data_IF_529599300786
#
_entry.id   IF_529599300786
#
_cell.length_a   1.000
_cell.length_b   1.000
_cell.length_c   1.000
_cell.angle_alpha   90.00
_cell.angle_beta   90.00
_cell.angle_gamma   90.00
#
_symmetry.space_group_name_H-M   'P 1'
#
loop_
_entity.id
_entity.type
_entity.pdbx_description
1 polymer ?
#
# COMPACT_ATOMS: atom_id res chain seq x y z
N UNK A 1 18.25 -4.75 3.42
CA UNK A 1 17.78 -4.04 3.60
C UNK A 1 16.44 -3.95 2.72
N UNK A 2 14.82 -4.05 2.93
CA UNK A 2 14.04 -4.37 2.38
C UNK A 2 13.96 -2.92 1.41
N UNK A 3 14.08 -3.46 0.06
CA UNK A 3 13.20 -2.35 -0.81
C UNK A 3 12.13 -1.50 -0.61
N UNK A 4 11.53 -2.12 0.05
CA UNK A 4 10.19 -1.95 -0.38
C UNK A 4 9.64 -1.15 1.47
N UNK A 5 10.23 -0.63 2.64
CA UNK A 5 10.02 0.01 3.29
C UNK A 5 10.52 1.20 3.06
N UNK A 6 9.11 2.24 3.18
CA UNK A 6 8.91 4.09 3.60
C UNK A 6 9.11 4.10 4.93
N UNK A 7 9.15 5.40 5.06
CA UNK A 7 9.24 6.56 5.89
C UNK A 7 8.50 6.16 7.11
N UNK A 8 7.17 5.65 6.84
CA UNK A 8 6.29 5.44 7.99
C UNK A 8 5.78 4.04 8.02
N UNK A 9 6.59 3.21 7.60
CA UNK A 9 6.65 1.66 7.57
C UNK A 9 6.21 1.12 6.09
N UNK A 10 4.72 1.44 5.62
CA UNK A 10 4.82 1.14 4.08
C UNK A 10 5.42 1.99 3.08
N UNK A 11 5.60 1.63 1.82
CA UNK A 11 5.70 2.48 0.95
C UNK A 11 4.88 3.15 0.42
N UNK A 12 5.93 4.84 0.16
CA UNK A 12 4.58 5.60 -0.42
C UNK A 12 4.70 6.11 -1.23
N UNK A 13 3.72 6.15 -2.95
CA UNK A 13 4.01 5.81 -4.04
C UNK A 13 2.93 7.15 -4.39
N UNK A 14 3.46 8.53 -4.55
CA UNK A 14 2.44 9.45 -4.91
C UNK A 14 2.55 9.86 -6.37
N UNK A 15 1.44 9.46 -6.76
CA UNK A 15 1.25 8.95 -8.47
C UNK A 15 0.36 10.85 -9.05
N UNK A 16 1.83 11.65 -9.60
CA UNK A 16 0.80 12.72 -10.30
C UNK A 16 0.42 12.07 -11.79
N UNK A 17 0.94 11.30 -11.97
CA UNK A 17 0.23 10.56 -13.40
C UNK A 17 -0.24 11.80 -14.40
N UNK A 18 -1.09 11.75 -15.12
CA UNK A 18 -1.57 12.66 -15.58
C UNK A 18 -1.99 13.84 -15.31
N UNK A 19 -2.19 14.32 -13.92
CA UNK A 19 -2.87 15.45 -13.57
C UNK A 19 -1.93 16.74 -13.49
N UNK A 20 -0.89 16.67 -14.35
CA UNK A 20 0.01 17.69 -14.60
C UNK A 20 -0.78 18.31 -16.19
N UNK A 21 -1.89 17.41 -16.61
CA UNK A 21 -2.79 17.99 -18.16
C UNK A 21 -1.71 18.08 -18.90
N UNK A 22 -0.61 18.14 -18.92
CA UNK A 22 0.72 18.34 -20.29
C UNK A 22 1.28 20.08 -20.01
N UNK A 23 0.77 20.93 -18.70
CA UNK A 23 1.28 21.79 -18.70
C UNK A 23 2.35 21.41 -17.42
N UNK A 24 3.64 21.92 -17.96
CA UNK A 24 5.14 21.35 -17.26
C UNK A 24 5.61 22.31 -15.93
N UNK A 25 5.07 23.09 -15.56
CA UNK A 25 4.85 24.54 -14.45
C UNK A 25 4.12 23.57 -13.27
N UNK A 26 2.58 23.49 -13.38
CA UNK A 26 1.77 22.74 -12.99
C UNK A 26 2.24 21.69 -12.53
N UNK A 27 3.23 20.36 -13.37
CA UNK A 27 4.00 19.46 -13.41
C UNK A 27 5.00 19.60 -12.07
N UNK A 28 5.75 20.79 -12.35
CA UNK A 28 6.94 21.06 -11.25
C UNK A 28 5.81 21.71 -9.00
N UNK A 29 4.94 22.01 -9.71
CA UNK A 29 3.87 22.76 -8.47
C UNK A 29 3.63 21.30 -7.71
N UNK A 30 2.97 20.50 -8.81
CA UNK A 30 2.59 19.21 -7.72
C UNK A 30 3.76 18.29 -7.56
N UNK A 31 5.02 18.05 -8.52
CA UNK A 31 5.93 17.39 -7.63
C UNK A 31 6.43 18.22 -6.48
N UNK A 32 6.27 19.37 -6.15
CA UNK A 32 7.17 20.17 -4.87
C UNK A 32 5.98 19.70 -3.93
N UNK A 33 4.59 19.86 -4.41
CA UNK A 33 3.86 19.37 -2.98
C UNK A 33 3.62 18.09 -2.78
N UNK A 34 4.20 17.30 -4.00
CA UNK A 34 4.12 15.83 -3.35
C UNK A 34 5.28 15.22 -2.34
N UNK A 35 6.00 16.20 -2.60
CA UNK A 35 7.41 16.49 -2.28
C UNK A 35 7.10 16.66 -0.62
N UNK A 36 6.90 17.56 -0.26
CA UNK A 36 6.25 18.37 0.96
C UNK A 36 5.08 17.35 1.87
N UNK A 37 4.06 16.36 0.78
CA UNK A 37 3.65 15.25 1.43
C UNK A 37 4.53 14.40 2.36
N UNK A 38 5.46 14.35 1.95
CA UNK A 38 6.60 13.18 2.39
C UNK A 38 6.35 11.65 1.94
N UNK A 39 5.66 11.75 1.02
CA UNK A 39 5.59 10.53 -0.06
C UNK A 39 7.30 10.02 -0.13
N UNK A 40 7.61 8.73 -0.14
CA UNK A 40 8.45 8.21 -0.40
C UNK A 40 9.02 8.36 -1.63
N UNK A 41 8.19 8.28 -3.09
CA UNK A 41 8.15 8.43 -4.10
C UNK A 41 7.57 9.06 -5.10
N UNK A 42 7.85 10.15 -5.93
CA UNK A 42 6.50 10.80 -6.63
C UNK A 42 6.55 10.07 -8.29
N UNK A 43 5.51 9.95 -8.35
CA UNK A 43 5.79 9.40 -9.77
C UNK A 43 4.88 9.73 -10.78
N UNK A 44 5.53 9.50 -12.36
CA UNK A 44 4.74 10.21 -13.31
C UNK A 44 4.24 8.82 -14.06
N UNK A 45 4.35 9.17 -15.56
CA UNK A 45 4.00 8.80 -17.02
C UNK A 45 4.70 8.78 -18.03
N UNK A 46 5.73 8.12 -18.49
CA UNK A 46 6.72 8.54 -19.46
C UNK A 46 6.00 7.85 -20.65
N UNK A 47 5.59 8.52 -21.73
CA UNK A 47 4.99 7.72 -23.07
C UNK A 47 5.10 9.00 -23.82
N UNK A 48 4.66 8.28 -25.10
CA UNK A 48 4.05 9.64 -26.64
C UNK A 48 3.15 8.79 -26.79
N UNK A 49 1.90 9.47 -27.09
CA UNK A 49 0.94 9.26 -28.03
C UNK A 49 0.73 8.13 -28.73
N UNK A 50 1.84 8.39 -30.03
CA UNK A 50 2.03 7.67 -31.06
C UNK A 50 2.64 6.31 -30.67
N UNK A 51 3.28 6.22 -29.42
CA UNK A 51 4.31 5.39 -28.86
C UNK A 51 2.92 3.80 -28.14
N UNK A 52 1.85 4.40 -27.79
CA UNK A 52 1.17 4.44 -26.06
C UNK A 52 -0.32 3.70 -27.09
N UNK A 53 -0.70 4.33 -28.08
CA UNK A 53 -2.27 4.05 -28.57
C UNK A 53 -1.71 4.11 -29.78
N UNK A 54 -2.55 3.68 -30.63
CA UNK A 54 -2.96 3.12 -31.90
C UNK A 54 -3.90 4.53 -32.77
N UNK A 55 -3.11 5.39 -33.15
CA UNK A 55 -3.68 6.42 -33.89
C UNK A 55 -5.01 6.35 -35.21
N UNK A 56 -4.57 4.64 -35.39
CA UNK A 56 -6.36 4.32 -36.38
C UNK A 56 -7.27 3.88 -35.34
N UNK A 57 -6.88 2.74 -34.52
CA UNK A 57 -8.04 2.03 -33.56
C UNK A 57 -8.60 2.90 -32.66
N UNK A 58 -7.08 4.42 -32.06
CA UNK A 58 -7.69 4.97 -30.95
C UNK A 58 -7.54 6.33 -30.92
N UNK A 59 -7.84 6.90 -32.53
CA UNK A 59 -7.31 7.99 -32.62
C UNK A 59 -7.76 9.58 -31.52
N UNK A 60 -8.96 9.08 -31.07
CA UNK A 60 -9.54 10.37 -30.05
C UNK A 60 -8.42 10.00 -28.41
N UNK A 61 -8.36 8.99 -28.24
CA UNK A 61 -7.33 8.43 -26.75
C UNK A 61 -5.96 8.93 -27.13
N UNK A 62 -5.42 8.63 -28.27
CA UNK A 62 -4.55 9.09 -28.84
C UNK A 62 -4.42 10.34 -28.85
N UNK A 63 -5.07 11.37 -29.47
CA UNK A 63 -4.91 12.26 -29.44
C UNK A 63 -4.92 13.26 -27.85
N UNK A 64 -5.66 12.47 -27.10
CA UNK A 64 -5.76 12.71 -25.51
C UNK A 64 -4.58 12.75 -24.91
N UNK A 65 -4.09 11.61 -25.15
CA UNK A 65 -2.21 11.40 -24.50
C UNK A 65 -1.23 12.15 -25.19
N UNK A 66 -1.35 12.54 -26.27
CA UNK A 66 -0.70 13.83 -27.16
C UNK A 66 -0.50 15.14 -26.26
N UNK A 67 -1.64 15.19 -25.76
CA UNK A 67 -1.82 16.58 -25.36
C UNK A 67 -1.37 16.55 -23.91
N UNK A 68 -1.55 15.16 -23.16
CA UNK A 68 -0.25 15.56 -22.08
C UNK A 68 1.02 14.31 -21.86
N UNK A 69 1.55 14.62 -23.27
CA UNK A 69 3.13 14.39 -22.90
C UNK A 69 3.90 15.57 -22.13
N UNK A 70 5.09 15.20 -21.59
CA UNK A 70 5.97 15.28 -21.01
C UNK A 70 7.24 15.11 -21.86
N UNK A 71 8.18 15.96 -22.25
CA UNK A 71 9.04 15.93 -22.87
C UNK A 71 10.77 15.13 -21.93
N UNK A 72 11.40 14.89 -22.56
CA UNK A 72 12.42 14.26 -21.73
C UNK A 72 13.34 14.79 -20.74
N UNK A 73 13.34 16.21 -21.68
CA UNK A 73 14.29 17.01 -20.93
C UNK A 73 13.53 17.61 -19.19
N UNK A 74 12.15 17.40 -19.58
CA UNK A 74 11.40 17.85 -18.62
C UNK A 74 11.14 17.13 -17.42
N UNK A 75 10.87 15.31 -17.74
CA UNK A 75 11.03 14.54 -16.86
C UNK A 75 12.09 14.34 -16.08
N UNK A 76 13.37 14.64 -16.68
CA UNK A 76 14.72 14.81 -15.91
C UNK A 76 14.58 15.61 -14.80
N UNK A 77 14.15 17.19 -15.05
CA UNK A 77 13.91 18.07 -14.31
C UNK A 77 13.16 17.60 -13.24
N UNK A 78 12.06 16.97 -13.06
CA UNK A 78 11.25 16.55 -11.87
C UNK A 78 11.83 14.98 -11.58
N UNK A 79 12.84 14.59 -12.27
CA UNK A 79 13.51 13.76 -11.29
C UNK A 79 14.67 14.46 -10.25
N UNK A 80 15.24 15.47 -11.26
CA UNK A 80 15.92 16.07 -10.31
C UNK A 80 15.79 17.07 -9.15
N UNK A 81 14.34 17.46 -9.09
CA UNK A 81 13.79 17.82 -8.42
C UNK A 81 13.79 16.95 -6.83
N UNK A 82 12.97 15.75 -7.30
CA UNK A 82 12.58 15.01 -6.43
C UNK A 82 14.14 14.35 -5.51
N UNK A 83 15.05 14.02 -6.02
CA UNK A 83 16.40 13.80 -5.67
C UNK A 83 17.10 14.94 -4.96
N UNK A 84 17.06 16.22 -5.32
CA UNK A 84 17.71 17.47 -4.75
C UNK A 84 17.18 17.36 -3.12
N UNK A 85 15.65 17.10 -3.22
CA UNK A 85 14.80 17.10 -1.62
C UNK A 85 14.55 16.13 -1.27
N UNK A 86 15.52 14.57 -1.44
CA UNK A 86 15.76 13.62 -0.77
C UNK A 86 14.82 12.45 -1.22
N UNK A 87 13.81 12.63 -2.34
CA UNK A 87 13.16 12.20 -2.46
C UNK A 87 13.33 11.13 -3.37
N UNK A 88 13.09 10.04 -3.81
CA UNK A 88 12.53 9.39 -5.11
C UNK A 88 12.32 9.77 -6.14
N UNK A 89 12.65 9.62 -7.48
CA UNK A 89 12.04 9.91 -8.82
C UNK A 89 11.40 8.31 -9.45
N UNK A 90 10.09 7.97 -9.49
CA UNK A 90 9.26 6.87 -10.40
C UNK A 90 8.53 7.10 -11.23
N UNK A 91 8.59 6.55 -12.77
CA UNK A 91 7.75 6.68 -13.49
C UNK A 91 6.99 5.13 -14.24
N UNK A 92 6.26 4.86 -14.43
CA UNK A 92 5.52 3.89 -15.13
C UNK A 92 5.87 4.24 -17.39
N UNK A 93 6.96 3.61 -17.29
CA UNK A 93 7.61 3.85 -18.73
C UNK A 93 6.77 3.06 -19.56
N UNK A 94 6.05 3.34 -20.55
CA UNK A 94 5.21 2.27 -21.65
C UNK A 94 6.02 2.51 -22.38
N UNK A 95 6.81 3.33 -23.07
CA UNK A 95 7.77 2.97 -24.42
C UNK A 95 8.89 2.58 -23.89
N UNK A 96 9.49 0.95 -23.66
CA UNK A 96 10.38 0.87 -22.84
C UNK A 96 12.16 1.28 -23.73
N UNK A 97 11.71 1.66 -25.25
CA UNK A 97 12.78 2.55 -25.20
C UNK A 97 13.78 3.66 -25.29
N UNK A 98 12.64 4.37 -24.01
CA UNK A 98 12.69 5.53 -23.20
C UNK A 98 13.25 5.10 -21.52
N UNK A 99 13.69 3.79 -21.68
CA UNK A 99 14.95 3.51 -20.27
C UNK A 99 16.30 4.16 -20.57
N UNK A 100 16.91 4.01 -21.88
CA UNK A 100 17.55 4.21 -22.66
C UNK A 100 18.44 5.63 -21.68
N UNK A 101 17.37 6.79 -21.47
CA UNK A 101 17.62 8.23 -20.86
C UNK A 101 17.30 8.48 -19.65
N UNK A 102 16.16 7.43 -19.05
CA UNK A 102 15.52 7.72 -17.76
C UNK A 102 15.78 6.75 -16.88
N UNK A 103 16.49 6.11 -16.45
CA UNK A 103 17.26 4.55 -16.11
C UNK A 103 18.03 4.89 -15.07
N UNK A 104 18.91 5.86 -15.03
CA UNK A 104 19.78 6.54 -14.34
C UNK A 104 18.96 7.25 -13.30
N UNK A 105 17.67 7.74 -13.43
CA UNK A 105 17.02 8.47 -12.35
C UNK A 105 16.23 7.52 -11.77
N UNK A 106 15.66 6.47 -12.52
CA UNK A 106 14.54 5.42 -11.72
C UNK A 106 15.32 4.09 -10.93
N UNK A 107 15.31 4.39 -9.23
CA UNK A 107 16.10 3.35 -8.63
C UNK A 107 15.14 1.72 -8.25
N UNK A 108 13.44 1.86 -8.97
CA UNK A 108 12.94 0.56 -9.01
C UNK A 108 11.91 1.05 -9.98
N UNK A 109 11.54 0.01 -11.17
CA UNK A 109 10.72 0.13 -11.87
C UNK A 109 8.99 -0.04 -11.36
N UNK A 110 8.14 0.37 -12.72
CA UNK A 110 6.79 0.38 -12.39
C UNK A 110 6.11 -0.44 -13.61
N UNK A 111 5.19 -0.86 -13.92
CA UNK A 111 4.96 -1.91 -14.49
C UNK A 111 3.32 -1.72 -14.51
N UNK A 112 2.77 -0.61 -15.13
CA UNK A 112 0.80 -0.38 -15.14
C UNK A 112 0.45 -1.20 -15.27
N UNK A 113 -0.81 -1.56 -14.78
CA UNK A 113 -1.72 -2.56 -14.74
C UNK A 113 -2.13 -3.32 -16.08
N UNK A 114 -2.06 -2.34 -17.55
CA UNK A 114 -1.97 -2.27 -18.85
C UNK A 114 -0.95 -3.35 -19.80
N UNK A 115 -0.19 -3.30 -18.97
CA UNK A 115 1.54 -3.78 -19.27
C UNK A 115 1.84 -5.20 -18.74
N UNK A 116 0.74 -5.52 -17.84
CA UNK A 116 0.93 -7.07 -17.22
C UNK A 116 1.11 -8.23 -18.10
N UNK A 117 0.05 -8.25 -18.65
CA UNK A 117 0.43 -9.05 -19.98
C UNK A 117 1.17 -9.02 -21.51
N UNK A 118 1.77 -7.72 -21.51
CA UNK A 118 2.58 -7.77 -22.38
C UNK A 118 4.36 -8.06 -22.31
N UNK A 119 4.47 -9.11 -22.52
CA UNK A 119 5.27 -9.94 -22.09
C UNK A 119 6.74 -9.60 -22.93
N UNK A 120 6.60 -9.04 -23.71
CA UNK A 120 7.89 -8.13 -24.95
C UNK A 120 8.21 -6.72 -23.95
N UNK A 121 7.18 -6.09 -23.29
CA UNK A 121 7.62 -4.86 -22.34
C UNK A 121 8.32 -5.42 -21.18
N UNK A 122 7.55 -6.46 -20.63
CA UNK A 122 8.26 -6.87 -19.28
C UNK A 122 9.75 -7.70 -19.50
N UNK A 123 9.81 -8.07 -20.63
CA UNK A 123 10.95 -8.67 -20.82
C UNK A 123 11.99 -7.46 -20.84
N UNK A 124 12.20 -6.39 -20.99
CA UNK A 124 13.00 -5.17 -21.57
C UNK A 124 13.32 -4.79 -19.63
N UNK A 125 12.27 -4.37 -18.82
CA UNK A 125 12.39 -4.26 -18.02
C UNK A 125 13.39 -5.88 -16.76
N UNK A 126 12.61 -6.61 -16.95
CA UNK A 126 13.24 -7.95 -16.18
C UNK A 126 14.78 -7.81 -16.64
N UNK A 127 15.28 -8.13 -17.75
CA UNK A 127 16.95 -8.27 -18.34
C UNK A 127 17.81 -7.21 -17.28
N UNK A 128 17.37 -5.87 -17.08
CA UNK A 128 18.04 -5.03 -16.69
C UNK A 128 17.80 -5.03 -14.86
N UNK A 129 17.26 -6.14 -14.05
CA UNK A 129 17.65 -6.40 -12.93
C UNK A 129 17.28 -5.52 -11.76
N UNK A 130 16.78 -4.48 -11.91
CA UNK A 130 16.26 -3.51 -10.86
C UNK A 130 15.22 -3.95 -10.17
N UNK A 131 14.45 -3.61 -9.02
CA UNK A 131 13.48 -3.90 -7.95
C UNK A 131 12.36 -3.35 -8.92
N UNK A 132 11.59 -4.14 -8.63
CA UNK A 132 10.46 -3.91 -9.92
C UNK A 132 8.80 -4.18 -8.93
N UNK A 133 8.07 -3.21 -9.29
CA UNK A 133 6.30 -3.30 -8.75
C UNK A 133 5.75 -3.49 -10.03
N UNK A 134 4.52 -4.41 -9.57
CA UNK A 134 3.58 -4.57 -11.08
C UNK A 134 2.33 -4.11 -10.23
N UNK A 135 1.25 -3.81 -11.35
CA UNK A 135 -0.29 -3.46 -10.78
C UNK A 135 -0.96 -4.64 -11.23
N UNK A 136 -1.88 -4.86 -10.92
CA UNK A 136 -2.95 -6.36 -11.28
C UNK A 136 -4.01 -5.61 -11.41
N UNK A 137 -4.53 -4.46 -11.83
CA UNK A 137 -5.99 -3.76 -12.42
C UNK A 137 -6.03 -4.70 -14.03
N UNK A 138 -7.44 -5.43 -14.44
CA UNK A 138 -7.41 -5.60 -15.41
C UNK A 138 -7.61 -7.77 -15.29
N UNK A 139 -6.72 -7.69 -14.71
CA UNK A 139 -5.84 -8.98 -14.66
C UNK A 139 -6.61 -10.11 -13.77
N UNK A 140 -7.01 -11.32 -14.87
CA UNK A 140 -7.25 -12.34 -13.56
C UNK A 140 -6.00 -12.94 -12.56
N UNK A 141 -6.51 -13.60 -11.70
CA UNK A 141 -5.10 -14.35 -10.72
C UNK A 141 -3.80 -14.90 -11.72
N UNK A 142 -4.98 -16.13 -12.52
CA UNK A 142 -4.18 -16.80 -13.50
C UNK A 142 -2.87 -15.49 -14.20
N UNK A 143 -3.45 -14.83 -15.12
CA UNK A 143 -2.33 -13.77 -16.07
C UNK A 143 -1.27 -13.29 -14.95
N UNK A 144 -1.98 -12.91 -13.88
CA UNK A 144 -0.91 -12.44 -12.44
C UNK A 144 0.21 -13.97 -12.65
N UNK A 145 -0.73 -14.59 -12.18
CA UNK A 145 0.71 -15.64 -11.92
C UNK A 145 1.62 -15.96 -13.20
N UNK A 146 1.24 -16.53 -14.76
CA UNK A 146 2.11 -16.71 -15.35
C UNK A 146 2.63 -14.69 -15.86
N UNK A 147 2.30 -13.72 -15.37
CA UNK A 147 3.20 -12.83 -15.88
C UNK A 147 4.66 -13.09 -14.64
N UNK A 148 4.35 -13.22 -12.96
CA UNK A 148 5.05 -13.14 -12.17
C UNK A 148 6.13 -14.71 -13.17
N UNK A 149 5.66 -15.09 -13.30
CA UNK A 149 6.28 -16.70 -13.47
C UNK A 149 7.64 -16.13 -14.86
N UNK A 150 6.79 -15.33 -15.79
CA UNK A 150 7.66 -15.04 -17.01
C UNK A 150 8.37 -14.32 -16.80
N UNK A 151 8.50 -13.18 -15.85
CA UNK A 151 9.38 -12.25 -15.27
C UNK A 151 10.26 -12.76 -15.00
N UNK A 152 10.45 -13.90 -13.42
CA UNK A 152 11.14 -14.87 -12.75
C UNK A 152 11.98 -15.64 -13.54
N UNK A 153 11.65 -16.04 -15.18
CA UNK A 153 11.97 -16.81 -16.30
C UNK A 153 13.20 -15.79 -16.77
N UNK A 154 12.96 -14.78 -16.69
CA UNK A 154 13.66 -14.01 -17.25
C UNK A 154 14.97 -13.48 -16.77
N UNK A 155 14.47 -13.45 -15.36
CA UNK A 155 15.73 -12.93 -14.62
C UNK A 155 15.41 -13.57 -13.30
N UNK A 156 16.50 -14.52 -12.63
CA UNK A 156 15.60 -15.02 -11.51
C UNK A 156 15.75 -14.25 -10.07
N UNK A 157 16.40 -13.01 -9.87
CA UNK A 157 16.33 -11.97 -8.71
C UNK A 157 15.08 -12.00 -8.80
N UNK A 158 14.29 -11.56 -9.22
CA UNK A 158 12.84 -11.46 -9.07
C UNK A 158 11.77 -12.47 -8.07
N UNK A 159 12.87 -13.74 -7.85
CA UNK A 159 11.79 -14.75 -6.85
C UNK A 159 12.37 -14.47 -5.28
N UNK A 160 12.68 -13.43 -5.66
CA UNK A 160 13.35 -12.88 -4.01
C UNK A 160 12.04 -11.46 -4.10
N UNK A 161 11.01 -11.66 -2.51
CA UNK A 161 10.26 -10.63 -2.58
C UNK A 161 10.78 -9.08 -2.47
N UNK A 162 12.28 -9.29 -2.07
CA UNK A 162 12.80 -7.76 -2.14
C UNK A 162 13.12 -7.04 -3.53
N UNK A 163 12.92 -7.63 -4.31
CA UNK A 163 13.11 -7.36 -5.96
C UNK A 163 11.47 -7.37 -6.99
N UNK A 164 10.67 -8.23 -6.36
CA UNK A 164 9.25 -8.46 -7.31
C UNK A 164 8.35 -7.70 -6.10
N UNK A 165 7.32 -6.92 -6.58
CA UNK A 165 6.55 -6.56 -5.25
C UNK A 165 5.16 -6.60 -6.47
N UNK A 166 3.62 -6.63 -6.09
CA UNK A 166 2.67 -6.96 -6.66
C UNK A 166 1.62 -6.28 -5.80
N UNK A 167 0.91 -5.18 -6.59
CA UNK A 167 -0.06 -4.05 -6.15
C UNK A 167 -1.55 -4.99 -6.58
N UNK A 168 -2.15 -4.96 -5.40
CA UNK A 168 -3.93 -5.12 -6.07
C UNK A 168 -4.53 -4.09 -6.46
N UNK A 169 -5.14 -3.77 -7.61
CA UNK A 169 -5.23 -2.18 -8.26
C UNK A 169 -7.04 -3.21 -9.25
N UNK A 170 -7.39 -1.93 -9.04
CA UNK A 170 -9.03 -2.11 -10.07
C UNK A 170 -8.65 -1.01 -11.10
N UNK A 171 -8.70 -0.96 -12.00
CA UNK A 171 -8.12 0.06 -13.52
C UNK A 171 -9.72 0.84 -13.49
N UNK A 172 -10.21 1.71 -12.77
CA UNK A 172 -11.29 2.55 -13.04
C UNK A 172 -10.85 3.77 -12.36
N UNK A 173 -11.80 4.71 -12.77
CA UNK A 173 -11.17 6.31 -12.09
C UNK A 173 -12.73 6.86 -11.59
N UNK A 174 -13.60 6.71 -10.96
CA UNK A 174 -13.28 6.03 -9.47
C UNK A 174 -14.03 5.21 -9.41
N UNK A 175 -13.35 4.07 -8.08
CA UNK A 175 -14.01 3.09 -8.09
C UNK A 175 -14.66 2.95 -7.13
N UNK A 176 -15.94 2.22 -6.44
CA UNK A 176 -16.61 1.95 -5.35
C UNK A 176 -16.19 1.27 -4.19
N UNK A 177 -15.95 0.96 -3.31
CA UNK A 177 -15.37 0.58 -2.44
C UNK A 177 -15.24 -0.95 -2.70
N UNK A 178 -16.57 -1.61 -3.22
CA UNK A 178 -16.87 -3.22 -3.41
C UNK A 178 -15.84 -3.32 -4.42
N UNK A 179 -15.29 -2.38 -5.34
CA UNK A 179 -14.54 -2.55 -6.79
C UNK A 179 -13.39 -3.25 -6.11
N UNK A 180 -12.97 -2.50 -4.76
CA UNK A 180 -11.22 -2.53 -4.52
C UNK A 180 -11.05 -3.86 -4.57
N UNK A 181 -11.89 -4.71 -3.73
CA UNK A 181 -11.62 -6.13 -3.43
C UNK A 181 -10.22 -6.38 -3.11
N UNK A 182 -9.75 -5.42 -1.87
CA UNK A 182 -8.72 -5.59 -0.82
C UNK A 182 -8.55 -6.74 -0.49
N UNK A 183 -9.20 -8.27 -0.33
CA UNK A 183 -8.79 -10.11 0.26
C UNK A 183 -7.89 -10.14 -1.20
N UNK A 184 -8.09 -9.44 -2.60
CA UNK A 184 -6.73 -10.03 -3.33
C UNK A 184 -5.73 -9.70 -3.12
N UNK A 185 -5.44 -9.26 -1.99
CA UNK A 185 -4.08 -8.88 -1.38
C UNK A 185 -3.66 -9.86 -0.69
N UNK A 186 -4.27 -10.97 0.32
CA UNK A 186 -3.92 -11.99 0.61
C UNK A 186 -3.85 -13.12 -0.29
N UNK A 187 -4.85 -13.15 -1.36
CA UNK A 187 -4.59 -14.64 -2.14
C UNK A 187 -3.91 -14.27 -2.89
N UNK A 188 -3.32 -13.50 -3.36
CA UNK A 188 -1.87 -13.23 -3.67
C UNK A 188 -0.02 -13.02 -3.01
N UNK A 189 -0.19 -13.28 -1.87
CA UNK A 189 0.57 -12.98 -1.16
C UNK A 189 0.71 -14.58 -0.66
N UNK A 190 -0.30 -15.47 -0.53
CA UNK A 190 -0.16 -16.70 -0.50
C UNK A 190 -0.26 -17.65 -1.62
N UNK A 191 -0.27 -17.17 -2.98
CA UNK A 191 0.12 -17.95 -3.86
C UNK A 191 1.48 -17.37 -4.71
N UNK A 192 2.13 -16.25 -4.37
CA UNK A 192 3.20 -15.95 -4.51
C UNK A 192 4.48 -15.72 -3.76
N UNK A 193 4.00 -15.56 -2.72
CA UNK A 193 5.10 -15.41 -1.31
C UNK A 193 6.27 -14.05 -1.89
N UNK A 194 5.44 -13.30 -2.17
CA UNK A 194 6.29 -11.78 -2.96
C UNK A 194 5.34 -10.35 -1.54
N UNK A 195 6.04 -9.64 -2.11
CA UNK A 195 5.86 -8.88 -1.31
C UNK A 195 4.50 -8.15 -2.14
N UNK A 196 3.51 -7.41 -0.92
CA UNK A 196 2.14 -7.35 -1.69
C UNK A 196 2.05 -5.88 -1.42
N UNK A 197 1.23 -5.01 -2.12
CA UNK A 197 0.86 -3.18 -1.71
C UNK A 197 -0.77 -3.47 -2.58
N UNK A 198 -1.03 -2.34 -2.57
CA UNK A 198 -2.09 -1.82 -3.00
C UNK A 198 -2.03 -0.27 -3.91
N UNK A 199 -2.53 -0.55 -4.94
CA UNK A 199 -2.80 0.50 -5.93
C UNK A 199 -4.39 1.17 -5.78
N UNK A 200 -4.37 2.62 -5.70
CA UNK A 200 -5.86 3.30 -4.99
C UNK A 200 -6.56 3.59 -6.07
N UNK A 201 -7.85 3.63 -6.22
CA UNK A 201 -8.09 4.04 -7.14
C UNK A 201 -10.06 4.80 -6.83
N UNK A 202 -9.95 4.84 -5.46
CA UNK A 202 -11.29 4.86 -4.35
C UNK A 202 -10.81 6.55 -4.34
N UNK A 203 -12.22 7.07 -3.86
CA UNK A 203 -12.06 8.76 -3.25
C UNK A 203 -11.71 8.51 -1.93
N UNK A 204 -10.75 9.50 -1.40
CA UNK A 204 -10.20 9.60 0.26
C UNK A 204 -9.18 8.58 0.32
N UNK A 205 -8.72 8.53 1.56
CA UNK A 205 -8.04 7.65 1.94
C UNK A 205 -8.06 5.92 2.92
N UNK A 206 -9.59 5.82 2.90
CA UNK A 206 -9.99 4.80 4.06
C UNK A 206 -9.59 3.63 3.26
N UNK A 207 -9.54 3.16 1.69
CA UNK A 207 -9.58 1.85 1.14
C UNK A 207 -7.48 1.63 1.32
N UNK A 208 -6.84 2.51 1.88
CA UNK A 208 -5.32 2.44 1.86
C UNK A 208 -5.15 2.79 3.55
N UNK A 209 -5.87 3.05 4.43
CA UNK A 209 -5.65 2.60 5.78
C UNK A 209 -6.17 1.21 6.05
N UNK A 210 -7.43 0.29 5.40
CA UNK A 210 -7.73 -0.86 5.54
C UNK A 210 -6.37 -1.80 4.60
N UNK A 211 -6.47 -1.10 3.56
CA UNK A 211 -4.76 -2.19 3.14
C UNK A 211 -3.92 -1.95 4.28
N UNK A 212 -3.68 -0.83 4.93
CA UNK A 212 -2.38 -1.27 5.55
C UNK A 212 -2.59 -2.16 6.96
N UNK A 213 -3.73 -2.07 7.01
CA UNK A 213 -4.29 -2.89 8.06
C UNK A 213 -4.37 -4.45 8.05
N UNK A 214 -4.95 -4.45 6.75
CA UNK A 214 -4.28 -6.25 6.29
C UNK A 214 -2.88 -6.14 5.67
N UNK A 215 -2.21 -5.72 5.62
CA UNK A 215 -0.72 -5.68 5.49
C UNK A 215 0.00 -5.27 4.38
N UNK A 216 -0.44 -4.70 3.61
CA UNK A 216 0.10 -3.98 2.59
C UNK A 216 1.81 -3.40 2.72
N UNK A 217 2.78 -3.30 2.07
CA UNK A 217 3.45 -3.08 2.35
C UNK A 217 4.35 -1.80 1.51
N UNK A 218 3.18 -1.59 0.47
CA UNK A 218 3.40 -0.33 -0.53
C UNK A 218 1.87 0.43 -0.86
N UNK A 219 1.66 1.62 -0.93
CA UNK A 219 0.84 1.95 -1.42
C UNK A 219 0.82 3.09 -2.21
N UNK A 220 0.33 3.04 -3.23
CA UNK A 220 -0.06 3.79 -4.19
C UNK A 220 -1.20 4.60 -4.82
N UNK A 221 -1.31 6.07 -4.61
CA UNK A 221 -2.57 7.20 -4.50
C UNK A 221 -2.00 7.68 -5.90
N UNK A 222 -3.03 8.00 -6.26
CA UNK A 222 -3.12 9.43 -7.08
C UNK A 222 -2.61 10.77 -6.46
N UNK A 223 -2.51 11.89 -7.12
CA UNK A 223 -2.45 13.02 -5.99
C UNK A 223 -2.17 13.80 -6.80
N UNK A 224 -2.60 15.16 -6.14
CA UNK A 224 -2.96 16.25 -6.83
C UNK A 224 -2.77 17.77 -5.79
N UNK A 225 -3.13 18.67 -6.00
CA UNK A 225 -2.82 20.25 -5.09
C UNK A 225 -4.59 20.29 -5.11
N UNK A 226 -5.54 20.28 -5.79
CA UNK A 226 -6.70 20.17 -5.12
C UNK A 226 -7.86 19.58 -6.17
N UNK A 227 -9.08 19.15 -5.91
CA UNK A 227 -9.92 18.22 -6.75
C UNK A 227 -10.85 19.02 -6.60
N UNK A 228 -11.30 20.41 -6.22
CA UNK A 228 -11.83 21.38 -6.25
C UNK A 228 -11.75 22.24 -7.64
N UNK A 229 -12.64 22.29 -8.38
CA UNK A 229 -12.73 22.60 -10.07
C UNK A 229 -12.14 22.06 -10.94
N UNK A 230 -11.64 21.10 -11.01
CA UNK A 230 -11.14 19.83 -11.50
C UNK A 230 -11.98 19.47 -12.61
N UNK A 231 -11.42 18.81 -13.94
CA UNK A 231 -12.41 18.43 -14.53
C UNK A 231 -11.91 17.30 -15.19
N UNK A 232 -10.28 16.76 -15.11
CA UNK A 232 -9.87 15.70 -15.18
C UNK A 232 -9.71 14.63 -14.32
N UNK A 233 -10.29 13.55 -14.66
CA UNK A 233 -11.05 12.47 -13.57
C UNK A 233 -9.60 12.14 -12.95
N UNK A 234 -8.52 11.78 -13.13
CA UNK A 234 -7.97 11.65 -12.03
C UNK A 234 -7.35 12.41 -10.69
N UNK A 235 -8.15 13.34 -10.93
CA UNK A 235 -8.10 14.59 -10.06
C UNK A 235 -8.95 14.23 -8.79
N UNK A 236 -9.99 13.32 -8.83
CA UNK A 236 -11.24 13.12 -8.59
C UNK A 236 -10.68 11.73 -7.05
N UNK A 237 -9.61 10.73 -7.40
CA UNK A 237 -9.31 9.78 -6.86
C UNK A 237 -8.31 10.26 -5.75
N UNK A 238 -7.59 11.42 -6.67
CA UNK A 238 -6.50 11.97 -5.84
C UNK A 238 -6.26 12.51 -4.69
N UNK A 239 -5.30 12.08 -3.85
CA UNK A 239 -4.91 12.88 -2.50
C UNK A 239 -4.41 14.02 -2.54
N UNK A 240 -4.75 14.90 -1.50
CA UNK A 240 -3.92 16.39 -1.97
C UNK A 240 -2.82 16.13 -0.57
N UNK A 241 -1.80 17.23 -0.65
CA UNK A 241 -0.63 17.22 0.32
C UNK A 241 -1.30 16.63 1.73
N UNK A 242 -2.05 17.74 2.24
CA UNK A 242 -2.26 17.25 3.43
C UNK A 242 -3.64 15.92 3.85
N UNK A 243 -4.32 15.43 2.78
CA UNK A 243 -4.85 14.31 2.53
C UNK A 243 -2.90 12.79 2.96
N UNK A 244 -2.43 13.40 2.45
CA UNK A 244 -1.71 12.04 2.31
C UNK A 244 -0.73 12.50 4.07
N UNK A 245 -0.03 13.60 4.54
CA UNK A 245 0.00 13.92 6.06
C UNK A 245 -1.01 13.01 7.19
N UNK A 246 -2.47 13.35 6.81
CA UNK A 246 -3.22 12.48 7.26
C UNK A 246 -3.39 11.19 7.47
N UNK A 247 -3.33 10.31 6.33
CA UNK A 247 -2.64 9.29 5.76
C UNK A 247 -1.55 8.53 6.58
N UNK A 248 -0.11 9.48 6.45
CA UNK A 248 0.80 9.24 7.09
C UNK A 248 0.64 8.92 8.86
N UNK A 249 -0.51 9.66 9.43
CA UNK A 249 -0.74 9.79 10.93
C UNK A 249 -2.02 8.59 11.48
N UNK A 250 -2.40 8.12 10.45
CA UNK A 250 -3.42 6.99 10.45
C UNK A 250 -2.56 5.61 10.08
N UNK A 251 -1.47 5.45 9.60
CA UNK A 251 -0.34 4.66 9.14
C UNK A 251 -0.02 4.39 10.58
N UNK A 252 0.50 5.38 11.55
CA UNK A 252 1.44 5.09 12.96
C UNK A 252 0.44 4.79 13.63
N UNK A 253 -0.87 5.47 13.71
CA UNK A 253 -1.93 4.36 14.56
C UNK A 253 -2.08 2.95 14.74
N UNK A 254 -2.59 2.95 13.23
CA UNK A 254 -2.76 1.31 12.57
C UNK A 254 -2.15 0.55 13.01
N UNK A 255 -0.81 0.89 13.07
CA UNK A 255 0.99 0.20 13.85
C UNK A 255 0.94 -0.07 15.43
N UNK A 256 0.41 0.98 15.79
CA UNK A 256 0.11 1.20 17.35
C UNK A 256 -1.04 -0.10 17.32
N UNK A 257 -2.37 0.16 17.01
CA UNK A 257 -3.46 -0.36 16.89
C UNK A 257 -3.37 -2.28 16.72
N UNK A 258 -2.20 -2.68 16.01
CA UNK A 258 -1.82 -3.71 15.66
C UNK A 258 -0.99 -4.54 16.40
N UNK A 259 -0.60 -3.79 17.49
CA UNK A 259 0.07 -4.36 18.93
C UNK A 259 1.53 -5.12 18.48
N UNK A 260 1.81 -6.26 19.43
CA UNK A 260 2.83 -7.17 19.74
C UNK A 260 2.14 -8.87 18.39
N UNK A 261 0.85 -8.64 18.72
CA UNK A 261 -0.09 -9.94 18.45
C UNK A 261 0.06 -11.19 19.48
N UNK A 262 0.98 -10.79 20.73
CA UNK A 262 1.29 -11.64 21.71
C UNK A 262 -0.10 -11.31 22.56
N UNK A 263 -0.71 -12.69 22.76
CA UNK A 263 -1.84 -12.06 23.84
C UNK A 263 -1.46 -12.31 25.41
N UNK A 264 -1.15 -11.57 26.13
CA UNK A 264 -0.45 -11.55 27.32
C UNK A 264 -1.43 -10.03 28.10
N UNK A 265 -1.35 -10.04 29.12
CA UNK A 265 -1.62 -8.86 29.90
C UNK A 265 -1.52 -7.87 29.87
N UNK A 266 -2.06 -6.51 28.92
CA UNK A 266 -0.81 -5.84 28.92
C UNK A 266 -0.65 -4.43 30.14
N UNK A 267 0.65 -3.77 30.15
CA UNK A 267 1.11 -3.16 30.69
C UNK A 267 0.04 -2.27 31.76
N UNK A 268 -0.66 -1.37 31.08
CA UNK A 268 -1.99 -0.68 32.22
C UNK A 268 -2.98 -1.75 32.63
N UNK A 269 -3.19 -3.06 32.67
CA UNK A 269 -4.14 -4.06 33.11
C UNK A 269 -3.15 -4.40 34.55
N UNK A 270 -1.77 -4.40 34.36
CA UNK A 270 -1.00 -4.92 35.30
C UNK A 270 -1.28 -3.71 36.14
N UNK A 271 -0.84 -2.56 35.79
CA UNK A 271 -0.31 -1.25 36.89
C UNK A 271 -1.50 -0.87 36.96
N UNK A 272 -2.63 -1.44 36.76
CA UNK A 272 -3.97 -0.76 37.29
C UNK A 272 -5.13 -2.34 38.42
N UNK A 273 -3.85 -3.10 38.61
CA UNK A 273 -3.92 -4.21 39.07
C UNK A 273 -5.17 -4.97 38.89
N UNK A 274 -5.84 -4.76 37.11
CA UNK A 274 -6.95 -5.69 36.96
C UNK A 274 -7.04 -7.29 37.04
N UNK A 275 -5.46 -7.30 36.48
CA UNK A 275 -5.14 -9.18 36.47
C UNK A 275 -5.86 -10.08 37.98
N UNK A 276 -5.94 -9.27 38.86
CA UNK A 276 -6.76 -9.32 40.17
C UNK A 276 -7.81 -9.07 40.68
N UNK A 277 -8.09 -7.84 40.09
CA UNK A 277 -9.29 -7.13 40.69
C UNK A 277 -10.23 -7.46 39.53
N UNK A 278 -10.38 -7.97 38.04
CA UNK A 278 -11.59 -8.64 37.98
C UNK A 278 -11.17 -10.10 37.75
N UNK A 279 -10.54 -10.66 37.82
CA UNK A 279 -10.13 -12.16 38.07
C UNK A 279 -11.33 -12.27 39.45
N UNK A 280 -12.04 -13.61 39.32
CA UNK A 280 -12.73 -14.29 40.29
C UNK A 280 -11.79 -15.50 40.96
N UNK A 281 -11.96 -15.45 42.39
CA UNK A 281 -11.44 -16.62 42.95
C UNK A 281 -12.29 -17.46 44.18
N UNK A 282 -12.60 -18.30 44.83
CA UNK A 282 -13.13 -19.35 45.57
C UNK A 282 -13.32 -18.07 47.02
N UNK A 283 -14.89 -18.18 47.37
CA UNK A 283 -14.62 -17.88 48.31
C UNK A 283 -16.00 -18.42 49.28
N UNK A 284 -16.28 -18.48 50.58
CA UNK A 284 -17.28 -19.00 51.14
C UNK A 284 -18.71 -18.11 51.34
N UNK A 285 -19.38 -18.82 50.85
CA UNK A 285 -21.06 -18.19 50.72
C UNK A 285 -21.60 -17.37 51.84
N UNK A 286 -20.63 -17.95 53.32
CA UNK A 286 -21.25 -17.19 54.68
C UNK A 286 -20.11 -17.60 55.47
N UNK A 287 -19.83 -17.25 56.63
CA UNK A 287 -18.98 -17.59 58.17
C UNK A 287 -19.15 -19.34 58.53
N UNK A 288 -17.85 -19.79 57.91
CA UNK A 288 -18.20 -21.39 58.27
C UNK A 288 -17.35 -21.54 59.52
N UNK A 289 -17.28 -22.55 60.21
CA UNK A 289 -17.35 -22.78 61.39
C UNK A 289 -15.97 -23.80 61.10
N UNK A 290 -14.78 -24.10 61.92
CA UNK A 290 -13.71 -24.75 62.05
C UNK A 290 -13.92 -26.66 61.81
N UNK A 291 -13.40 -26.66 60.45
CA UNK A 291 -13.66 -28.13 60.23
C UNK A 291 -14.94 -28.59 59.65
N UNK A 292 -15.50 -27.33 58.81
CA UNK A 292 -16.67 -27.56 57.74
C UNK A 292 -16.17 -28.21 56.60
N UNK A 293 -16.52 -29.49 55.90
CA UNK A 293 -17.03 -29.59 54.42
C UNK A 293 -17.21 -28.92 53.66
N UNK A 294 -16.04 -28.31 52.70
CA UNK A 294 -16.58 -27.50 51.26
C UNK A 294 -17.52 -28.41 50.35
N UNK A 295 -18.87 -27.75 50.61
CA UNK A 295 -18.73 -28.56 49.02
C UNK A 295 -19.77 -27.17 48.67
N UNK A 296 -20.63 -27.43 46.92
CA UNK A 296 -20.90 -26.59 46.37
C UNK A 296 -22.02 -25.28 47.41
N UNK A 297 -22.71 -25.23 48.10
CA UNK A 297 -24.08 -25.18 48.73
C UNK A 297 -23.21 -23.99 49.60
N UNK A 298 -21.52 -24.15 49.94
CA UNK A 298 -21.17 -23.14 51.13
C UNK A 298 -19.92 -22.63 50.21
N UNK A 299 -19.86 -22.63 49.06
CA UNK A 299 -18.80 -21.61 48.23
C UNK A 299 -19.40 -20.45 47.67
N UNK A 300 -18.89 -19.81 47.05
CA UNK A 300 -19.19 -18.72 46.22
C UNK A 300 -17.97 -17.85 45.15
N UNK A 301 -18.46 -17.76 43.80
CA UNK A 301 -17.27 -17.55 42.98
C UNK A 301 -17.34 -15.57 42.62
N UNK A 302 -16.65 -15.22 43.43
CA UNK A 302 -16.83 -13.81 43.13
C UNK A 302 -14.98 -12.98 42.61
N UNK A 303 -15.32 -11.76 42.78
CA UNK A 303 -13.82 -11.14 43.01
C UNK A 303 -14.00 -10.56 44.12
N UNK A 304 -12.69 -10.34 44.15
CA UNK A 304 -11.50 -10.05 43.60
C UNK A 304 -10.30 -11.45 43.94
N UNK A 305 -9.68 -11.89 43.07
CA UNK A 305 -8.58 -12.84 42.90
C UNK A 305 -7.67 -12.94 43.78
N UNK A 306 -8.44 -13.09 45.39
CA UNK A 306 -7.21 -12.94 46.66
C UNK A 306 -7.25 -14.27 47.22
N UNK A 307 -7.94 -15.49 46.88
CA UNK A 307 -8.06 -16.27 47.32
C UNK A 307 -7.48 -17.99 46.27
N UNK A 308 -8.45 -18.95 46.40
CA UNK A 308 -8.03 -19.98 45.60
C UNK A 308 -8.40 -19.65 44.27
N UNK A 309 -7.77 -19.56 43.04
CA UNK A 309 -8.33 -19.27 41.92
C UNK A 309 -9.66 -19.95 41.10
N UNK A 310 -10.96 -18.88 41.03
CA UNK A 310 -11.83 -20.09 40.44
C UNK A 310 -11.49 -20.65 39.28
N UNK A 311 -10.75 -21.60 38.62
CA UNK A 311 -9.88 -22.10 37.69
C UNK A 311 -9.91 -23.44 38.49
N UNK A 312 -9.66 -23.85 39.70
CA UNK A 312 -9.43 -24.39 41.03
C UNK A 312 -10.74 -25.17 41.84
N UNK A 313 -11.59 -24.40 41.15
CA UNK A 313 -13.11 -25.33 41.54
C UNK A 313 -13.18 -26.49 41.84
N UNK A 314 -13.02 -26.93 40.68
CA UNK A 314 -13.73 -28.65 40.13
C UNK A 314 -12.20 -29.30 41.21
N UNK A 315 -11.44 -29.06 41.85
CA UNK A 315 -10.23 -29.72 42.47
C UNK A 315 -10.20 -29.80 43.69
#
# INVERSE_FOLDING_TARGET
MSNWKGKYGPLLIAEIGGNHEGDFEYAKKLTQLAIESNADFIKFQIYTGDTLVSPVEGEQRNRHFKKFELRPEQHIELAQMCINAGRKYMASVWNPDFISWIDPYLPVYKIGSGDLTAYPVLRKFAVLGKPMIISTGLATLQEVLDAVAFIQSVNPVYRSPDYLAILQCTSMYPIGYADANLEVMNTLRQKTGLTIGYSDHTEGGKALEIAVAMGAEILEFHFTDTREGKTFRDHKVSLTKEDVWKLAEDIRNIQLLKGSGEKVPVPTEIENGHVISFRRAVYPASDLEAGTVLTEENLVILRPNHGIDAREYDR
#
